data_IF_813214701104
#
_entry.id   IF_813214701104
#
_cell.length_a   1.000
_cell.length_b   1.000
_cell.length_c   1.000
_cell.angle_alpha   90.00
_cell.angle_beta   90.00
_cell.angle_gamma   90.00
#
_symmetry.space_group_name_H-M   'P 1'
#
loop_
_entity.id
_entity.type
_entity.pdbx_description
1 polymer ?
#
# COMPACT_ATOMS: atom_id res chain seq x y z
N UNK A 1 26.53 11.24 3.91
CA UNK A 1 25.30 11.87 3.10
C UNK A 1 25.72 13.15 2.59
N UNK A 2 25.64 13.78 1.53
CA UNK A 2 25.46 15.26 1.57
C UNK A 2 24.22 15.69 1.10
N UNK A 3 24.39 17.51 1.35
CA UNK A 3 22.97 18.18 0.95
C UNK A 3 23.20 18.31 -0.14
N UNK A 4 22.02 17.91 -1.63
CA UNK A 4 21.77 17.72 -2.88
C UNK A 4 22.37 19.27 -3.32
N UNK A 5 21.20 20.62 -2.94
CA UNK A 5 21.49 21.70 -3.41
C UNK A 5 23.00 22.31 -3.18
N UNK A 6 23.60 22.38 -1.87
CA UNK A 6 24.36 23.20 -1.63
C UNK A 6 25.78 22.03 -1.44
N UNK A 7 26.10 20.91 -1.81
CA UNK A 7 26.91 19.89 -1.20
C UNK A 7 27.64 20.00 0.24
N UNK A 8 26.91 20.61 0.92
CA UNK A 8 27.55 20.44 2.28
C UNK A 8 27.55 18.87 2.96
N UNK A 9 28.27 18.46 3.58
CA UNK A 9 28.12 17.15 4.61
C UNK A 9 27.27 17.26 5.82
N UNK A 10 26.03 16.37 5.47
CA UNK A 10 25.18 16.25 6.25
C UNK A 10 25.46 15.29 7.42
N UNK A 11 25.72 14.20 6.76
CA UNK A 11 26.36 12.78 7.75
C UNK A 11 27.64 12.37 7.12
N UNK A 12 28.56 11.56 7.94
CA UNK A 12 29.67 10.88 7.45
C UNK A 12 29.29 9.94 8.52
N UNK A 13 29.75 8.56 8.12
CA UNK A 13 30.15 7.10 8.93
C UNK A 13 31.59 6.82 8.58
N UNK A 14 32.54 7.01 9.11
CA UNK A 14 33.65 6.75 9.03
C UNK A 14 34.18 5.24 9.43
N UNK A 15 33.34 4.29 9.66
CA UNK A 15 33.88 3.12 10.01
C UNK A 15 33.84 2.11 8.57
N UNK A 16 33.24 2.45 7.57
CA UNK A 16 32.87 2.11 6.18
C UNK A 16 34.33 1.68 5.68
N UNK A 17 34.54 0.62 5.72
CA UNK A 17 35.72 -0.41 4.34
C UNK A 17 34.98 -0.63 3.60
N UNK A 18 35.88 -0.91 2.54
CA UNK A 18 35.57 -1.41 0.90
C UNK A 18 37.29 -1.77 0.24
N UNK A 19 37.03 -2.95 -0.60
CA UNK A 19 38.17 -3.53 -0.82
C UNK A 19 38.17 -3.53 -2.38
N UNK A 20 37.04 -2.93 -3.21
CA UNK A 20 35.83 -3.38 -4.29
C UNK A 20 35.20 -2.11 -4.89
N UNK A 21 35.43 -1.62 -5.93
CA UNK A 21 34.65 -0.33 -6.47
C UNK A 21 33.31 -0.26 -6.87
N UNK A 22 32.99 -2.02 -6.04
CA UNK A 22 31.27 -1.75 -6.92
C UNK A 22 30.27 -1.97 -5.66
N UNK A 23 30.96 -1.48 -4.08
CA UNK A 23 29.91 -1.95 -2.85
C UNK A 23 29.42 0.04 -3.10
N UNK A 24 27.86 -0.23 -3.44
CA UNK A 24 26.65 1.13 -3.22
C UNK A 24 25.85 0.68 -1.61
N UNK A 25 25.63 2.16 -1.32
CA UNK A 25 24.38 2.01 -0.57
C UNK A 25 23.06 1.62 -0.85
N UNK A 26 22.79 0.69 -0.36
CA UNK A 26 20.77 0.75 -0.66
C UNK A 26 19.76 1.76 -0.18
N UNK A 27 18.86 2.55 -0.69
CA UNK A 27 17.95 3.57 0.22
C UNK A 27 16.71 2.54 0.04
N UNK A 28 15.76 1.79 1.05
CA UNK A 28 14.81 1.33 1.28
C UNK A 28 14.21 1.14 2.72
N UNK A 29 13.37 1.31 2.66
CA UNK A 29 12.36 0.67 4.24
C UNK A 29 12.71 -0.37 4.43
N UNK A 30 12.80 -0.84 5.89
CA UNK A 30 13.35 -2.29 6.11
C UNK A 30 12.78 -2.74 7.27
N UNK A 31 12.33 -1.55 8.08
CA UNK A 31 11.80 -1.96 9.79
C UNK A 31 10.10 -1.77 9.49
N UNK A 32 9.98 -1.21 7.68
CA UNK A 32 8.50 -0.83 7.71
C UNK A 32 7.66 -0.11 8.34
N UNK A 33 8.69 0.81 8.92
CA UNK A 33 8.18 2.08 9.68
C UNK A 33 7.60 3.16 9.18
N UNK A 34 7.61 3.29 7.39
CA UNK A 34 7.46 3.99 6.44
C UNK A 34 8.23 5.41 6.14
N UNK A 35 9.99 5.37 6.53
CA UNK A 35 11.07 6.32 6.57
C UNK A 35 12.03 5.38 6.08
N UNK A 36 13.10 5.80 4.91
CA UNK A 36 13.57 5.02 4.56
C UNK A 36 15.48 5.15 5.68
N UNK A 37 15.55 3.82 4.98
CA UNK A 37 16.93 3.63 6.08
C UNK A 37 18.25 3.89 4.63
N UNK A 38 19.64 3.73 5.28
CA UNK A 38 20.81 3.35 4.37
C UNK A 38 21.51 1.93 4.67
N UNK A 39 21.37 2.11 3.77
CA UNK A 39 21.90 -0.23 3.75
C UNK A 39 23.34 -0.05 2.81
N UNK A 40 24.18 -0.44 3.74
CA UNK A 40 25.70 -0.93 2.61
C UNK A 40 26.33 -1.78 3.51
N UNK A 41 27.13 -2.10 2.40
CA UNK A 41 28.48 -3.51 3.50
C UNK A 41 29.52 -2.94 3.07
N UNK A 42 29.99 -3.97 4.16
CA UNK A 42 31.95 -3.33 4.63
C UNK A 42 32.65 -4.45 4.29
N UNK A 43 33.79 -4.41 3.84
CA UNK A 43 34.82 -5.74 4.01
C UNK A 43 36.00 -4.80 5.02
N UNK A 44 36.95 -6.07 5.05
CA UNK A 44 37.52 -6.71 6.17
C UNK A 44 38.83 -5.43 5.48
N UNK A 45 39.02 -5.49 4.12
CA UNK A 45 40.41 -5.36 3.50
C UNK A 45 41.19 -4.09 4.12
N UNK A 46 40.76 -3.28 4.88
CA UNK A 46 41.69 -1.89 5.27
C UNK A 46 41.71 -1.57 6.99
N UNK A 47 41.03 -3.01 7.46
CA UNK A 47 40.92 -3.06 9.00
C UNK A 47 39.54 -2.41 9.67
N UNK A 48 38.85 -2.16 8.82
CA UNK A 48 37.79 -1.39 9.04
C UNK A 48 36.51 -2.79 9.55
N UNK A 49 35.06 -2.08 9.96
CA UNK A 49 34.19 -3.21 10.05
C UNK A 49 33.69 -3.72 9.39
N UNK A 50 33.32 -5.29 9.30
CA UNK A 50 32.57 -6.35 8.37
C UNK A 50 31.11 -6.27 8.10
N UNK A 51 30.35 -6.48 7.49
CA UNK A 51 29.25 -7.00 7.35
C UNK A 51 27.75 -6.16 7.14
N UNK A 52 26.63 -6.23 6.71
CA UNK A 52 25.75 -5.35 6.22
C UNK A 52 25.31 -4.14 7.47
N UNK A 53 25.67 -3.04 7.69
CA UNK A 53 25.55 -1.98 8.33
C UNK A 53 23.66 -1.03 7.55
N UNK A 54 22.83 -1.10 8.66
CA UNK A 54 21.64 0.06 8.07
C UNK A 54 22.13 1.31 9.47
N UNK A 55 21.80 2.24 8.78
CA UNK A 55 21.65 3.80 9.16
C UNK A 55 20.46 3.99 9.24
N UNK A 56 19.61 4.95 10.71
CA UNK A 56 18.50 5.14 10.32
C UNK A 56 18.48 6.44 10.95
N UNK A 57 17.39 7.08 10.81
CA UNK A 57 17.18 8.43 11.37
C UNK A 57 16.48 8.41 13.12
N UNK A 58 17.17 8.84 14.01
CA UNK A 58 16.13 8.57 15.48
C UNK A 58 15.22 9.34 15.30
N UNK A 59 15.15 10.45 14.42
CA UNK A 59 13.71 11.30 14.75
C UNK A 59 12.79 11.16 13.29
N UNK A 60 13.20 9.90 12.78
CA UNK A 60 12.06 9.39 11.62
C UNK A 60 12.11 10.66 11.03
N UNK A 61 12.88 11.84 10.58
CA UNK A 61 12.33 12.98 9.64
C UNK A 61 13.21 12.65 8.20
N UNK A 62 13.48 11.37 7.94
CA UNK A 62 14.13 10.87 6.93
C UNK A 62 12.98 10.55 5.63
N UNK A 63 13.11 10.94 4.20
CA UNK A 63 12.00 10.63 3.25
C UNK A 63 11.74 9.19 3.36
N UNK A 64 10.44 9.52 3.17
CA UNK A 64 9.97 7.96 2.99
C UNK A 64 10.89 6.94 1.68
N UNK A 65 10.80 5.22 1.99
CA UNK A 65 11.40 4.75 1.04
C UNK A 65 10.11 3.19 0.88
N UNK A 66 10.27 2.55 -0.53
CA UNK A 66 9.88 1.93 -0.50
C UNK A 66 10.75 0.79 -0.21
N UNK A 67 9.79 -0.13 0.43
CA UNK A 67 10.21 -1.26 1.32
C UNK A 67 11.06 -2.74 0.39
N UNK A 68 11.31 -2.05 -0.97
CA UNK A 68 11.82 -2.94 -1.96
C UNK A 68 13.35 -2.13 -2.36
N UNK A 69 14.16 -3.16 -2.59
CA UNK A 69 15.25 -3.15 -3.31
C UNK A 69 16.10 -4.31 -3.34
N UNK A 70 15.60 -5.17 -4.86
CA UNK A 70 15.19 -6.09 -5.08
C UNK A 70 16.66 -6.54 -6.40
N UNK A 71 17.19 -5.28 -6.94
CA UNK A 71 18.58 -5.84 -7.62
C UNK A 71 19.41 -4.67 -8.15
N UNK A 72 20.54 -5.11 -8.33
CA UNK A 72 21.58 -3.88 -8.75
C UNK A 72 20.81 -2.26 -9.87
N UNK A 73 20.56 -2.80 -10.57
CA UNK A 73 20.10 -1.75 -11.73
C UNK A 73 18.40 -1.29 -11.35
N UNK A 74 18.50 -1.11 -10.27
CA UNK A 74 16.69 -0.75 -9.12
C UNK A 74 16.55 0.65 -10.04
N UNK A 75 15.25 0.70 -10.14
CA UNK A 75 14.63 1.20 -10.92
C UNK A 75 12.75 1.32 -10.62
N UNK A 76 12.64 2.73 -10.13
CA UNK A 76 10.98 2.66 -9.90
C UNK A 76 10.03 2.08 -10.50
N UNK A 77 10.30 2.12 -12.24
CA UNK A 77 9.95 1.01 -12.89
C UNK A 77 9.94 -0.35 -13.74
N UNK A 78 10.84 -0.79 -12.83
CA UNK A 78 11.80 -2.10 -13.19
C UNK A 78 11.02 -2.96 -12.17
N UNK A 79 10.72 -2.54 -10.84
CA UNK A 79 10.13 -3.34 -10.17
C UNK A 79 8.63 -2.91 -9.08
N UNK A 80 7.99 -3.78 -8.69
CA UNK A 80 6.98 -3.48 -8.21
C UNK A 80 6.87 -3.19 -7.04
N UNK A 81 5.44 -2.74 -6.15
CA UNK A 81 5.43 -2.74 -4.61
C UNK A 81 5.68 -3.96 -4.00
N UNK A 82 5.18 -5.10 -4.65
CA UNK A 82 5.37 -6.19 -4.17
C UNK A 82 6.66 -7.17 -4.35
N UNK A 83 8.07 -6.66 -5.04
CA UNK A 83 9.19 -6.65 -5.69
C UNK A 83 9.01 -7.35 -6.61
N UNK A 84 7.69 -7.34 -7.50
CA UNK A 84 7.44 -8.50 -8.89
C UNK A 84 8.27 -7.74 -10.19
N UNK A 85 9.30 -7.78 -11.07
CA UNK A 85 9.51 -7.67 -11.76
C UNK A 85 8.89 -7.91 -13.18
N UNK A 86 8.58 -6.70 -13.45
CA UNK A 86 7.07 -6.56 -15.09
C UNK A 86 8.00 -7.08 -16.30
N UNK A 87 7.22 -7.79 -16.95
CA UNK A 87 7.97 -8.62 -18.46
C UNK A 87 8.37 -7.18 -19.17
N UNK A 88 7.91 -6.37 -19.38
CA UNK A 88 8.31 -4.76 -19.83
C UNK A 88 7.98 -3.79 -19.00
N UNK A 89 8.94 -3.21 -17.94
CA UNK A 89 8.95 -1.78 -17.41
C UNK A 89 8.35 -0.94 -18.49
N UNK A 90 7.92 -0.06 -17.04
CA UNK A 90 7.73 1.35 -18.00
C UNK A 90 8.86 2.63 -18.54
N UNK A 91 8.90 3.11 -19.00
CA UNK A 91 9.74 3.82 -19.34
C UNK A 91 10.32 5.23 -18.26
N UNK A 92 11.54 4.82 -17.31
CA UNK A 92 11.71 5.37 -16.62
C UNK A 92 11.88 7.25 -16.47
N UNK A 93 12.19 7.86 -17.70
CA UNK A 93 12.49 8.71 -17.97
C UNK A 93 11.92 9.74 -18.36
N UNK A 94 10.29 8.99 -18.77
CA UNK A 94 9.20 9.58 -19.17
C UNK A 94 8.19 10.15 -18.03
N UNK A 95 8.21 9.70 -17.45
CA UNK A 95 7.75 10.12 -15.79
C UNK A 95 7.97 10.23 -14.39
N UNK A 96 9.62 9.75 -14.71
CA UNK A 96 10.52 9.92 -13.04
C UNK A 96 11.69 10.66 -13.63
N UNK A 97 12.34 10.13 -14.43
CA UNK A 97 13.61 10.66 -15.05
C UNK A 97 14.92 10.06 -13.59
N UNK A 98 14.56 9.50 -13.11
CA UNK A 98 15.17 9.20 -11.83
C UNK A 98 16.14 7.44 -12.22
N UNK A 99 17.58 7.53 -11.25
CA UNK A 99 17.88 6.05 -11.47
C UNK A 99 18.19 5.76 -10.08
N UNK A 100 18.38 4.73 -9.55
CA UNK A 100 18.44 4.11 -8.33
C UNK A 100 17.76 5.00 -7.21
N UNK A 101 17.09 5.38 -7.40
CA UNK A 101 16.02 6.24 -6.34
C UNK A 101 14.52 5.67 -5.86
N UNK A 102 14.14 5.92 -5.21
CA UNK A 102 13.03 5.28 -4.65
C UNK A 102 11.93 7.07 -5.63
N UNK A 103 10.47 6.88 -5.00
CA UNK A 103 9.63 8.12 -5.62
C UNK A 103 9.70 9.08 -4.50
N UNK A 104 10.00 10.31 -4.95
CA UNK A 104 9.91 11.27 -3.85
C UNK A 104 8.71 12.38 -4.22
N UNK A 105 8.12 11.77 -5.14
CA UNK A 105 6.93 12.78 -5.00
C UNK A 105 5.81 11.74 -4.39
N UNK A 106 5.55 10.73 -4.03
CA UNK A 106 4.66 10.10 -3.60
C UNK A 106 5.24 10.39 -1.71
N UNK A 107 4.12 10.92 -1.49
CA UNK A 107 3.99 11.78 -0.50
C UNK A 107 3.97 11.09 1.37
N UNK A 108 3.97 9.76 1.13
CA UNK A 108 3.92 8.90 1.99
C UNK A 108 4.52 7.42 1.98
N UNK A 109 5.66 7.42 1.85
CA UNK A 109 7.11 6.37 1.45
C UNK A 109 6.54 5.41 0.77
N UNK A 110 6.26 5.37 -0.33
CA UNK A 110 5.19 3.96 -1.26
C UNK A 110 4.91 2.63 -0.55
N UNK A 111 4.42 3.26 1.16
CA UNK A 111 3.82 2.50 1.74
C UNK A 111 2.45 3.17 1.77
N UNK A 112 1.69 2.34 0.55
CA UNK A 112 0.41 2.88 0.26
C UNK A 112 -0.56 2.00 0.98
N UNK A 113 -1.79 1.88 1.58
CA UNK A 113 -3.07 1.48 1.83
C UNK A 113 -4.13 0.75 0.53
N UNK A 114 -4.57 -0.45 0.62
CA UNK A 114 -4.78 -1.01 -0.59
C UNK A 114 -6.51 -1.75 0.05
N UNK A 115 -6.93 -1.25 0.25
CA UNK A 115 -8.69 -1.34 -0.03
C UNK A 115 -9.16 -2.46 -0.44
N UNK A 116 -9.55 -3.66 -0.01
CA UNK A 116 -10.29 -4.54 -0.98
C UNK A 116 -11.86 -4.89 0.28
N UNK A 117 -12.72 -4.85 -0.33
CA UNK A 117 -13.76 -5.68 0.07
C UNK A 117 -13.81 -6.96 0.20
N UNK A 118 -14.37 -7.30 1.90
CA UNK A 118 -14.53 -9.05 2.09
C UNK A 118 -15.74 -9.18 2.17
N UNK A 119 -16.27 -10.30 1.60
CA UNK A 119 -17.83 -10.76 1.69
C UNK A 119 -18.17 -11.46 2.72
N UNK A 120 -18.36 -11.53 4.32
CA UNK A 120 -18.47 -12.54 4.99
C UNK A 120 -19.51 -13.38 5.11
N UNK A 121 -20.66 -12.84 4.24
CA UNK A 121 -21.77 -13.49 4.33
C UNK A 121 -23.14 -12.59 3.38
N UNK A 122 -23.98 -13.17 3.16
CA UNK A 122 -25.27 -13.06 2.07
C UNK A 122 -26.35 -13.77 2.87
N UNK A 123 -27.06 -13.67 4.17
CA UNK A 123 -28.42 -14.14 4.54
C UNK A 123 -29.82 -13.50 3.98
N UNK A 124 -30.06 -14.33 3.17
CA UNK A 124 -31.51 -14.12 2.57
C UNK A 124 -32.58 -14.94 2.91
N UNK A 125 -32.44 -15.48 4.03
CA UNK A 125 -33.41 -16.13 4.82
C UNK A 125 -34.78 -15.03 5.27
N UNK A 126 -34.94 -14.02 5.37
CA UNK A 126 -35.67 -12.80 5.39
C UNK A 126 -36.27 -11.80 4.40
N UNK A 127 -35.70 -12.35 3.13
CA UNK A 127 -36.43 -11.43 1.86
C UNK A 127 -38.03 -11.73 1.65
N UNK A 128 -38.46 -12.46 2.30
CA UNK A 128 -40.38 -12.66 2.52
C UNK A 128 -40.50 -11.67 3.28
N UNK A 129 -39.70 -10.97 4.00
CA UNK A 129 -40.36 -10.08 5.61
C UNK A 129 -39.69 -8.52 4.82
N UNK A 130 -38.79 -8.78 3.48
CA UNK A 130 -38.03 -7.50 3.17
C UNK A 130 -36.83 -7.26 3.53
N UNK A 131 -36.06 -7.88 4.27
CA UNK A 131 -35.04 -8.08 4.35
C UNK A 131 -33.63 -8.81 3.89
N UNK A 132 -32.58 -8.36 3.03
CA UNK A 132 -31.46 -8.85 2.81
C UNK A 132 -29.77 -8.37 3.76
N UNK A 133 -29.52 -9.32 4.51
CA UNK A 133 -28.64 -8.87 5.32
C UNK A 133 -27.10 -9.12 3.99
N UNK A 134 -26.53 -8.15 4.45
CA UNK A 134 -25.04 -8.83 3.64
C UNK A 134 -24.26 -7.75 4.70
N UNK A 135 -23.11 -9.12 5.10
CA UNK A 135 -22.00 -8.77 5.77
C UNK A 135 -21.03 -8.53 4.98
N UNK A 136 -20.35 -7.43 5.38
CA UNK A 136 -18.88 -6.97 4.56
C UNK A 136 -18.35 -6.34 5.43
N UNK A 137 -16.95 -6.73 5.28
CA UNK A 137 -15.76 -5.96 5.85
C UNK A 137 -14.55 -5.71 4.87
N UNK A 138 -13.58 -4.74 4.97
CA UNK A 138 -12.37 -4.19 4.63
C UNK A 138 -11.26 -4.99 4.48
N UNK A 139 -10.74 -4.94 3.79
CA UNK A 139 -9.14 -5.85 4.43
C UNK A 139 -8.17 -4.75 3.36
N UNK A 140 -6.91 -4.61 3.88
CA UNK A 140 -6.10 -4.37 3.86
C UNK A 140 -4.12 -4.90 3.09
N UNK A 141 -4.89 -4.79 1.84
CA UNK A 141 -3.48 -5.54 1.32
C UNK A 141 -2.35 -4.62 0.87
N UNK A 142 -2.61 -3.32 1.28
CA UNK A 142 -1.43 -2.85 1.13
C UNK A 142 -0.10 -3.01 2.22
N UNK A 143 0.68 -1.87 2.33
CA UNK A 143 2.05 -1.93 3.32
C UNK A 143 2.02 -0.87 3.97
N UNK A 144 0.89 -0.27 4.36
CA UNK A 144 0.82 1.19 5.26
C UNK A 144 -0.54 0.81 5.81
N UNK A 145 -0.66 1.12 7.17
CA UNK A 145 -1.93 1.47 8.18
C UNK A 145 -3.07 2.05 7.41
N UNK A 146 -4.02 1.67 7.27
CA UNK A 146 -5.17 1.89 6.53
C UNK A 146 -6.10 2.49 7.68
N UNK A 147 -6.40 4.22 7.58
CA UNK A 147 -6.90 4.34 9.09
C UNK A 147 -8.38 3.98 9.40
N UNK A 148 -9.02 4.46 10.33
CA UNK A 148 -10.13 4.23 10.89
C UNK A 148 -11.52 5.21 9.49
N UNK A 149 -12.60 4.72 9.45
CA UNK A 149 -13.27 5.70 8.49
C UNK A 149 -13.21 5.20 7.26
N UNK A 150 -12.40 4.14 6.67
CA UNK A 150 -12.82 3.72 5.12
C UNK A 150 -14.10 3.20 5.02
N UNK A 151 -14.65 3.82 3.55
CA UNK A 151 -16.02 3.51 3.30
C UNK A 151 -16.25 2.31 2.96
N UNK A 152 -17.39 1.58 3.36
CA UNK A 152 -17.50 0.16 2.30
C UNK A 152 -18.86 0.91 1.74
N UNK A 153 -18.99 0.89 0.45
CA UNK A 153 -20.42 1.42 -0.20
C UNK A 153 -21.16 0.17 -0.89
N UNK A 154 -21.98 0.43 -0.48
CA UNK A 154 -23.38 -1.11 -1.94
C UNK A 154 -23.89 -0.14 -2.95
N UNK A 155 -24.00 -0.93 -4.08
CA UNK A 155 -24.44 -0.20 -5.10
C UNK A 155 -25.80 -1.35 -5.57
N UNK A 156 -26.39 -1.24 -6.17
CA UNK A 156 -27.45 -1.53 -6.98
C UNK A 156 -27.96 -0.75 -8.33
N UNK A 157 -27.68 -1.74 -9.40
CA UNK A 157 -28.60 -0.96 -10.69
C UNK A 157 -27.59 0.37 -10.92
N UNK A 158 -26.42 0.72 -10.73
CA UNK A 158 -25.39 1.88 -10.68
C UNK A 158 -25.50 2.68 -9.89
N UNK A 159 -26.83 2.46 -8.72
CA UNK A 159 -26.91 3.60 -7.69
C UNK A 159 -25.96 3.22 -6.40
N UNK A 160 -25.86 4.18 -5.77
CA UNK A 160 -25.47 4.08 -4.15
C UNK A 160 -26.49 3.89 -3.48
N UNK A 161 -26.75 2.71 -2.64
CA UNK A 161 -27.68 2.30 -1.82
C UNK A 161 -27.53 2.57 -0.38
N UNK A 162 -26.45 1.77 0.51
CA UNK A 162 -25.62 2.43 1.41
C UNK A 162 -24.36 2.06 1.78
N UNK A 163 -23.85 3.37 2.49
CA UNK A 163 -22.74 3.35 3.09
C UNK A 163 -22.25 3.20 4.52
N UNK A 164 -21.66 2.11 4.73
CA UNK A 164 -20.67 2.56 6.15
C UNK A 164 -19.24 2.75 6.45
N UNK A 165 -19.10 2.91 7.38
CA UNK A 165 -17.50 3.03 7.65
C UNK A 165 -16.79 2.43 8.74
N UNK A 166 -15.49 2.04 8.66
CA UNK A 166 -14.70 1.30 9.84
C UNK A 166 -14.50 2.16 10.78
N UNK A 167 -14.14 1.78 12.07
CA UNK A 167 -14.17 2.32 13.39
C UNK A 167 -12.83 1.99 13.98
N UNK A 168 -11.96 1.46 13.06
CA UNK A 168 -10.17 0.57 13.32
C UNK A 168 -9.35 0.71 12.72
N UNK A 169 -8.12 1.01 12.86
CA UNK A 169 -7.28 0.83 12.37
C UNK A 169 -6.64 -0.23 11.56
N UNK A 170 -6.63 -0.41 10.16
CA UNK A 170 -6.14 -2.10 10.33
C UNK A 170 -4.67 -2.00 9.63
N UNK A 171 -4.14 -2.82 10.13
CA UNK A 171 -2.44 -2.76 9.71
C UNK A 171 -2.20 -3.61 8.67
N UNK A 172 -1.34 -3.73 7.51
CA UNK A 172 -1.07 -4.14 6.53
C UNK A 172 -1.31 -6.29 6.80
N UNK A 173 -2.09 -6.35 5.92
CA UNK A 173 -2.67 -7.70 5.92
C UNK A 173 -4.00 -8.34 6.34
N UNK A 174 -4.32 -7.09 7.30
CA UNK A 174 -5.41 -7.16 8.26
C UNK A 174 -6.77 -7.26 7.68
N UNK A 175 -7.44 -7.40 8.30
CA UNK A 175 -9.27 -7.20 7.36
C UNK A 175 -9.98 -6.66 9.11
N UNK A 176 -11.04 -5.45 8.72
CA UNK A 176 -11.86 -5.46 9.82
C UNK A 176 -12.84 -6.66 10.06
N UNK A 177 -13.50 -6.49 11.76
CA UNK A 177 -15.03 -7.18 11.20
C UNK A 177 -16.07 -6.65 10.64
N UNK A 178 -16.90 -7.95 10.62
CA UNK A 178 -18.48 -7.30 9.35
C UNK A 178 -19.35 -6.29 9.72
N UNK A 179 -19.39 -5.64 8.97
CA UNK A 179 -20.06 -4.48 8.93
C UNK A 179 -22.14 -5.40 8.29
N UNK A 180 -22.64 -4.91 8.81
CA UNK A 180 -24.15 -5.59 8.67
C UNK A 180 -25.13 -4.50 7.69
N UNK A 181 -25.05 -4.62 6.57
CA UNK A 181 -26.30 -3.82 5.82
C UNK A 181 -27.33 -4.14 5.85
N UNK A 182 -28.30 -4.00 5.69
CA UNK A 182 -29.64 -4.23 6.18
C UNK A 182 -30.90 -3.91 4.55
N UNK A 183 -30.72 -4.31 3.37
CA UNK A 183 -31.22 -4.09 2.51
C UNK A 183 -32.76 -4.41 2.21
N UNK A 184 -33.29 -3.64 1.45
CA UNK A 184 -34.80 -3.90 0.74
C UNK A 184 -34.27 -4.46 -0.32
N UNK A 185 -34.99 -5.56 -0.33
CA UNK A 185 -34.57 -6.77 -1.62
C UNK A 185 -35.60 -5.79 -3.15
N UNK A 186 -36.45 -4.94 -2.71
CA UNK A 186 -37.55 -4.55 -3.72
C UNK A 186 -36.42 -3.26 -4.53
N UNK A 187 -35.51 -2.82 -3.64
CA UNK A 187 -34.54 -1.86 -4.55
C UNK A 187 -32.99 -2.17 -5.10
N UNK A 188 -33.30 -3.72 -4.51
CA UNK A 188 -32.17 -3.95 -5.67
C UNK A 188 -32.22 -4.98 -7.42
N UNK A 189 -31.59 -5.05 -8.00
CA UNK A 189 -31.40 -5.36 -9.16
C UNK A 189 -30.95 -7.15 -9.17
N UNK A 190 -30.44 -7.53 -9.59
CA UNK A 190 -30.06 -9.43 -9.95
C UNK A 190 -28.35 -9.35 -9.35
N UNK A 191 -27.80 -8.24 -9.06
CA UNK A 191 -26.96 -7.90 -8.59
C UNK A 191 -26.28 -7.22 -7.63
N UNK A 192 -25.70 -6.69 -6.75
CA UNK A 192 -25.26 -5.80 -5.97
C UNK A 192 -23.60 -5.52 -5.89
N UNK A 193 -23.13 -4.73 -6.23
CA UNK A 193 -21.47 -4.37 -6.26
C UNK A 193 -20.93 -3.83 -5.23
N UNK A 194 -20.08 -4.43 -3.91
CA UNK A 194 -19.70 -3.44 -2.56
C UNK A 194 -18.23 -2.62 -3.23
N UNK A 195 -18.39 -1.75 -2.94
CA UNK A 195 -16.50 -1.33 -3.05
C UNK A 195 -16.65 -1.09 -1.82
N UNK A 196 -15.29 -1.09 -1.58
CA UNK A 196 -13.99 -0.45 -0.47
C UNK A 196 -13.59 1.10 -0.90
N UNK A 197 -13.35 1.91 0.10
CA UNK A 197 -12.73 3.17 0.08
C UNK A 197 -13.68 4.00 -1.21
N UNK A 198 -14.73 4.07 -1.53
CA UNK A 198 -15.17 4.53 -2.06
C UNK A 198 -16.92 5.57 -1.55
N UNK A 199 -16.63 6.26 -1.10
CA UNK A 199 -18.50 6.88 -0.93
C UNK A 199 -19.16 7.81 -2.42
N UNK A 200 -20.55 8.46 -1.60
CA UNK A 200 -20.82 9.42 -2.54
C UNK A 200 -20.01 10.31 -3.16
N UNK A 201 -18.72 10.59 -2.47
CA UNK A 201 -17.70 12.18 -2.87
C UNK A 201 -16.74 11.41 -3.73
N UNK A 202 -16.21 9.85 -3.72
CA UNK A 202 -15.58 9.32 -4.33
C UNK A 202 -14.86 8.89 -3.49
N UNK A 203 -13.63 7.85 -4.36
CA UNK A 203 -12.15 7.45 -3.65
C UNK A 203 -11.74 8.11 -2.08
N UNK A 204 -11.22 8.07 -1.06
CA UNK A 204 -10.73 8.60 -0.22
C UNK A 204 -9.24 8.44 0.11
N UNK A 205 -8.81 7.61 -0.02
CA UNK A 205 -7.31 6.67 -0.09
C UNK A 205 -6.60 7.07 -1.16
N UNK A 206 -5.31 7.31 -1.29
CA UNK A 206 -4.48 7.11 -2.19
C UNK A 206 -3.86 5.49 -2.29
N UNK A 207 -4.13 4.97 -3.48
CA UNK A 207 -4.29 3.43 -2.64
C UNK A 207 -2.72 2.93 -4.00
N UNK A 208 -2.22 1.69 -3.72
CA UNK A 208 -1.53 1.39 -4.90
C UNK A 208 -2.12 0.73 -6.15
N UNK A 209 -3.32 -0.25 -5.98
CA UNK A 209 -4.28 -0.85 -6.47
C UNK A 209 -5.96 -0.13 -6.08
N UNK A 210 -6.02 0.44 -7.19
CA UNK A 210 -7.28 1.05 -7.35
C UNK A 210 -8.22 -0.13 -8.63
N UNK A 211 -8.28 -0.84 -8.63
CA UNK A 211 -8.62 -2.16 -9.52
C UNK A 211 -9.60 -3.21 -8.99
N UNK A 212 -9.17 -3.24 -7.51
CA UNK A 212 -9.33 -4.44 -6.75
C UNK A 212 -10.56 -3.83 -5.54
N UNK A 213 -10.51 -2.53 -5.62
CA UNK A 213 -11.69 -2.15 -4.54
C UNK A 213 -13.46 -2.31 -4.52
N UNK A 214 -13.52 -3.12 -5.26
CA UNK A 214 -15.10 -3.93 -5.95
C UNK A 214 -15.00 -5.44 -6.07
N UNK A 215 -16.55 -5.67 -5.52
CA UNK A 215 -16.45 -7.15 -5.60
C UNK A 215 -18.13 -7.43 -5.92
N UNK A 216 -18.03 -7.97 -6.86
CA UNK A 216 -20.09 -8.14 -7.59
C UNK A 216 -20.36 -9.71 -6.85
N UNK A 217 -21.53 -9.29 -6.15
CA UNK A 217 -22.63 -10.37 -5.97
C UNK A 217 -23.52 -10.55 -6.53
N UNK A 218 -23.51 -11.72 -6.97
CA UNK A 218 -24.58 -12.15 -7.89
C UNK A 218 -25.52 -13.62 -7.36
N UNK A 219 -25.38 -13.90 -6.57
CA UNK A 219 -25.93 -15.18 -5.73
C UNK A 219 -26.11 -14.76 -4.37
N UNK A 220 -27.08 -15.65 -4.65
CA UNK A 220 -27.51 -15.46 -2.87
C UNK A 220 -28.09 -14.06 -2.59
N UNK A 221 -28.97 -13.36 -3.32
CA UNK A 221 -30.12 -12.22 -3.65
C UNK A 221 -31.08 -13.03 -3.26
N UNK A 222 -32.17 -12.11 -2.73
CA UNK A 222 -33.51 -12.59 -2.61
C UNK A 222 -34.36 -12.43 -4.29
N UNK A 223 -34.17 -13.50 -5.41
CA UNK A 223 -34.46 -13.43 -6.50
C UNK A 223 -35.11 -15.04 -6.56
#
# INVERSE_FOLDING_TARGET
MFDGATGAVKMREPSHSSATCSEYPSVADIDNDGHAEIIYTSSAYSGGETGVTAIMDADESWMPGRPVWNQHAYSITNVDDLGAIPAKPDVNWDSFNNFRSGDSTVNEGGLLTDAVPIIHDVCNDECGDGHLYVTVGVGNQGLADMPEGVAISIYSLGELVETQYTDEVLSPGEGSEGMVFDLDPEMLGSSITVKADEDAAGSMLGECNEDNNSEKIEKGLCN
#
